data_IF_633088528212
#
_entry.id   IF_633088528212
#
_cell.length_a   1.000
_cell.length_b   1.000
_cell.length_c   1.000
_cell.angle_alpha   90.00
_cell.angle_beta   90.00
_cell.angle_gamma   90.00
#
_symmetry.space_group_name_H-M   'P 1'
#
loop_
_entity.id
_entity.type
_entity.pdbx_description
1 polymer ?
#
# COMPACT_ATOMS: atom_id res chain seq x y z
N UNK A 1 56.45 -49.63 -11.22
CA UNK A 1 55.47 -49.16 -11.40
C UNK A 1 54.14 -49.59 -10.54
N UNK A 2 53.54 -48.44 -10.46
CA UNK A 2 52.16 -47.69 -10.13
C UNK A 2 52.30 -47.06 -8.82
N UNK A 3 50.81 -46.44 -8.77
CA UNK A 3 50.44 -45.25 -8.11
C UNK A 3 50.52 -44.24 -8.13
N UNK A 4 49.60 -43.59 -9.41
CA UNK A 4 48.84 -42.57 -9.25
C UNK A 4 47.90 -42.61 -10.17
N UNK A 5 46.37 -43.10 -9.18
CA UNK A 5 45.61 -43.29 -9.39
C UNK A 5 44.48 -42.94 -8.37
N UNK A 6 44.05 -41.62 -7.69
CA UNK A 6 43.13 -41.25 -6.69
C UNK A 6 43.33 -40.12 -6.19
N UNK A 7 44.63 -39.50 -6.39
CA UNK A 7 43.84 -37.83 -5.56
C UNK A 7 42.93 -36.77 -6.77
N UNK A 8 43.12 -37.29 -7.59
CA UNK A 8 42.23 -35.87 -9.01
C UNK A 8 40.64 -36.61 -8.89
N UNK A 9 40.46 -37.93 -8.25
CA UNK A 9 38.84 -38.58 -8.10
C UNK A 9 38.37 -37.67 -6.99
N UNK A 10 38.88 -37.80 -5.79
CA UNK A 10 38.81 -37.75 -4.60
C UNK A 10 38.44 -35.73 -4.87
N UNK A 11 39.47 -35.00 -5.12
CA UNK A 11 38.91 -33.35 -5.31
C UNK A 11 37.99 -33.06 -6.35
N UNK A 12 37.69 -33.95 -7.06
CA UNK A 12 36.59 -34.00 -8.00
C UNK A 12 34.98 -33.73 -7.68
N UNK A 13 35.20 -35.24 -6.60
CA UNK A 13 34.01 -35.72 -5.96
C UNK A 13 33.51 -34.61 -4.94
N UNK A 14 35.18 -34.06 -4.11
CA UNK A 14 34.46 -33.22 -3.19
C UNK A 14 33.96 -32.04 -3.35
N UNK A 15 34.53 -31.40 -4.68
CA UNK A 15 34.26 -30.09 -5.61
C UNK A 15 32.99 -30.27 -5.93
N UNK A 16 31.96 -31.71 -6.23
CA UNK A 16 30.53 -31.75 -6.97
C UNK A 16 30.02 -32.15 -5.31
N UNK A 17 30.54 -32.81 -4.53
CA UNK A 17 30.20 -32.45 -3.30
C UNK A 17 29.91 -30.85 -2.64
N UNK A 18 30.72 -29.76 -2.94
CA UNK A 18 30.43 -28.69 -2.13
C UNK A 18 29.81 -27.67 -3.21
N UNK A 19 29.89 -28.28 -4.47
CA UNK A 19 29.14 -27.76 -5.50
C UNK A 19 27.59 -27.73 -5.18
N UNK A 20 27.06 -29.20 -4.75
CA UNK A 20 25.75 -29.46 -4.54
C UNK A 20 24.95 -29.03 -3.29
N UNK A 21 25.98 -28.95 -1.95
CA UNK A 21 25.41 -28.41 -0.79
C UNK A 21 25.42 -27.11 -0.60
N UNK A 22 25.45 -25.95 -1.77
CA UNK A 22 25.57 -24.47 -1.78
C UNK A 22 23.73 -24.04 -2.78
N UNK A 23 23.33 -25.13 -3.32
CA UNK A 23 21.92 -24.57 -3.03
C UNK A 23 21.34 -25.20 -1.88
N UNK A 24 21.46 -24.67 -0.84
CA UNK A 24 20.42 -23.84 0.34
C UNK A 24 19.75 -23.31 -0.32
N UNK A 25 18.38 -23.98 -0.91
CA UNK A 25 17.02 -23.51 -1.53
C UNK A 25 16.51 -22.25 -0.23
N UNK A 26 16.93 -20.90 -0.89
CA UNK A 26 16.15 -19.84 0.12
C UNK A 26 15.13 -19.98 0.73
N UNK A 27 14.96 -20.82 1.83
CA UNK A 27 13.24 -20.28 2.66
C UNK A 27 12.03 -19.63 2.48
N UNK A 28 11.04 -19.73 1.83
CA UNK A 28 10.37 -18.95 0.99
C UNK A 28 9.39 -18.42 2.24
N UNK A 29 9.89 -17.44 3.51
CA UNK A 29 9.08 -17.35 4.14
C UNK A 29 7.77 -16.39 4.26
N UNK A 30 8.07 -15.60 3.50
CA UNK A 30 6.76 -14.97 3.27
C UNK A 30 6.21 -16.12 2.26
N UNK A 31 6.02 -17.12 1.72
CA UNK A 31 5.39 -18.19 1.36
C UNK A 31 3.90 -18.62 2.37
N UNK A 32 4.46 -18.52 3.69
CA UNK A 32 3.77 -18.90 4.71
C UNK A 32 2.84 -17.75 5.12
N UNK A 33 3.30 -16.10 4.93
CA UNK A 33 2.30 -15.27 5.54
C UNK A 33 0.98 -15.34 4.70
N UNK A 34 0.20 -15.24 5.12
CA UNK A 34 -1.11 -14.96 4.81
C UNK A 34 -1.86 -13.50 5.52
N UNK A 35 -1.72 -12.05 4.26
CA UNK A 35 -2.58 -10.88 4.86
C UNK A 35 -3.73 -11.05 5.50
N UNK A 36 -4.36 -12.05 4.91
CA UNK A 36 -5.84 -12.47 5.47
C UNK A 36 -6.44 -12.70 6.69
N UNK A 37 -5.41 -13.12 7.34
CA UNK A 37 -5.46 -13.16 8.77
C UNK A 37 -6.11 -12.13 9.64
N UNK A 38 -7.29 -12.29 10.39
CA UNK A 38 -7.35 -10.97 11.21
C UNK A 38 -8.65 -10.12 10.77
N UNK A 39 -8.89 -10.21 9.42
CA UNK A 39 -9.51 -9.61 8.65
C UNK A 39 -11.03 -9.64 8.33
N UNK A 40 -11.83 -11.08 9.03
CA UNK A 40 -13.29 -11.21 9.28
C UNK A 40 -13.37 -10.12 11.02
N UNK A 41 -13.94 -9.04 10.76
CA UNK A 41 -14.09 -8.48 11.98
C UNK A 41 -15.19 -7.63 11.50
N UNK A 42 -15.71 -6.68 12.20
CA UNK A 42 -17.09 -5.74 12.40
C UNK A 42 -16.65 -4.85 13.79
N UNK A 43 -17.60 -3.79 13.75
CA UNK A 43 -17.47 -3.08 14.37
C UNK A 43 -18.36 -3.61 16.14
N UNK A 44 -19.08 -4.86 16.03
CA UNK A 44 -19.56 -5.19 16.58
C UNK A 44 -18.79 -6.68 17.83
N UNK A 45 -17.86 -7.36 16.52
CA UNK A 45 -17.17 -8.14 16.97
C UNK A 45 -16.09 -7.84 15.98
N UNK A 46 -14.60 -7.79 17.10
CA UNK A 46 -13.44 -7.65 16.74
C UNK A 46 -12.51 -8.74 16.94
N UNK A 47 -12.35 -9.46 15.71
CA UNK A 47 -11.64 -10.36 15.39
C UNK A 47 -10.26 -10.42 14.87
N UNK A 48 -9.58 -9.64 15.43
CA UNK A 48 -8.30 -9.10 14.86
C UNK A 48 -8.30 -7.66 13.88
N UNK A 49 -9.54 -6.94 13.70
CA UNK A 49 -9.43 -5.58 12.97
C UNK A 49 -8.50 -5.86 12.30
N UNK A 50 -7.69 -6.14 11.32
CA UNK A 50 -6.98 -5.91 10.08
C UNK A 50 -7.50 -6.18 8.76
N UNK A 51 -6.92 -5.66 7.51
CA UNK A 51 -6.74 -5.40 6.41
C UNK A 51 -5.66 -6.56 5.90
N UNK A 52 -5.80 -6.69 4.61
CA UNK A 52 -4.51 -7.29 3.59
C UNK A 52 -3.70 -6.13 3.45
N UNK A 53 -2.57 -5.82 3.77
CA UNK A 53 -1.61 -4.83 3.97
C UNK A 53 -0.64 -4.96 2.66
N UNK A 54 -0.78 -4.97 1.28
CA UNK A 54 -0.05 -5.19 0.56
C UNK A 54 0.98 -4.15 0.76
N UNK A 55 2.30 -4.76 0.61
CA UNK A 55 3.33 -3.57 1.14
C UNK A 55 5.13 -4.09 1.15
N UNK A 56 6.17 -3.39 1.60
CA UNK A 56 7.15 -3.35 1.98
C UNK A 56 6.77 -3.60 3.31
N UNK A 57 8.08 -4.06 3.92
CA UNK A 57 8.07 -4.10 5.57
C UNK A 57 8.42 -2.43 5.67
N UNK A 58 7.46 -1.93 6.40
CA UNK A 58 7.57 -0.70 6.87
C UNK A 58 7.24 0.57 6.09
N UNK A 59 7.03 0.10 4.80
CA UNK A 59 6.27 0.88 3.75
C UNK A 59 5.69 2.31 3.96
N UNK A 60 6.10 3.16 3.27
CA UNK A 60 5.14 4.74 3.23
C UNK A 60 3.76 4.36 3.08
N UNK A 61 3.82 3.46 2.19
CA UNK A 61 2.36 3.41 1.33
C UNK A 61 1.71 1.75 1.67
N UNK A 62 0.51 1.19 2.35
CA UNK A 62 -0.02 0.14 1.96
C UNK A 62 -1.24 -0.16 1.22
N UNK A 63 -1.13 -0.74 0.15
CA UNK A 63 -2.39 -1.14 -0.77
C UNK A 63 -3.52 -2.52 0.18
N UNK A 64 -4.65 -2.05 -0.15
CA UNK A 64 -5.43 -2.95 0.16
C UNK A 64 -6.53 -3.05 -0.82
N UNK A 65 -7.52 -4.43 -1.14
CA UNK A 65 -8.97 -4.40 -2.05
C UNK A 65 -9.49 -3.47 -0.62
N UNK A 66 -10.60 -3.53 -1.12
CA UNK A 66 -11.55 -2.19 -0.47
C UNK A 66 -13.13 -3.05 -0.90
N UNK A 67 -13.45 -3.32 0.49
CA UNK A 67 -14.91 -4.28 0.40
C UNK A 67 -16.10 -2.83 1.03
N UNK A 68 -15.76 -2.48 2.10
CA UNK A 68 -16.38 -1.22 2.96
C UNK A 68 -16.59 -0.01 1.68
N UNK A 69 -17.40 0.44 2.65
CA UNK A 69 -17.37 2.60 1.75
C UNK A 69 -16.14 3.09 1.88
N UNK A 70 -16.74 3.93 1.10
CA UNK A 70 -15.49 5.55 1.66
C UNK A 70 -15.93 5.67 2.98
N UNK A 71 -14.82 5.95 3.65
CA UNK A 71 -14.60 6.48 4.96
C UNK A 71 -14.93 4.94 6.34
N UNK A 72 -14.94 4.01 5.54
CA UNK A 72 -15.49 2.82 6.78
C UNK A 72 -13.89 2.34 7.43
N UNK A 73 -14.29 2.40 8.72
CA UNK A 73 -12.45 2.04 9.05
C UNK A 73 -12.77 0.36 9.14
N UNK A 74 -13.49 -0.34 9.22
CA UNK A 74 -13.22 -1.65 8.66
C UNK A 74 -13.13 -1.53 6.46
N UNK A 75 -12.32 -1.53 6.10
CA UNK A 75 -12.33 -1.29 4.83
C UNK A 75 -12.24 -2.47 3.77
N UNK A 76 -11.70 -3.49 4.23
CA UNK A 76 -11.88 -4.76 4.05
C UNK A 76 -12.32 -5.69 5.52
N UNK A 77 -13.63 -6.26 4.72
CA UNK A 77 -14.18 -7.77 5.43
C UNK A 77 -14.18 -9.08 4.81
N UNK A 78 -13.60 -9.88 5.44
CA UNK A 78 -13.46 -11.16 4.99
C UNK A 78 -14.74 -11.85 4.29
N UNK A 79 -15.96 -11.75 4.51
CA UNK A 79 -17.38 -12.28 4.68
C UNK A 79 -17.75 -11.07 3.12
N UNK A 80 -17.45 -10.23 3.12
CA UNK A 80 -17.79 -9.67 2.19
C UNK A 80 -17.73 -10.22 0.73
N UNK A 81 -18.06 -9.79 0.04
CA UNK A 81 -18.57 -10.59 -1.34
C UNK A 81 -18.16 -9.69 -2.69
N UNK A 82 -18.32 -8.17 -2.59
CA UNK A 82 -18.10 -7.47 -3.43
C UNK A 82 -16.31 -6.57 -2.97
N UNK A 83 -15.88 -5.96 -4.23
CA UNK A 83 -14.81 -4.73 -4.63
C UNK A 83 -15.58 -3.92 -4.69
N UNK A 84 -15.05 -2.61 -4.39
CA UNK A 84 -15.14 -1.71 -4.62
C UNK A 84 -14.46 -0.47 -4.91
N UNK A 85 -12.93 -1.18 -4.78
CA UNK A 85 -11.63 -0.44 -5.40
C UNK A 85 -10.41 -1.13 -4.73
N UNK A 86 -8.96 -1.13 -5.36
CA UNK A 86 -8.21 -0.80 -4.48
C UNK A 86 -7.71 0.56 -3.90
N UNK A 87 -7.14 0.50 -2.77
CA UNK A 87 -7.33 1.28 -1.71
C UNK A 87 -5.92 1.71 -1.61
N UNK A 88 -5.38 3.08 -1.44
CA UNK A 88 -4.09 3.21 -0.92
C UNK A 88 -4.48 3.29 0.46
N UNK A 89 -3.77 3.25 1.35
CA UNK A 89 -4.12 3.09 3.02
C UNK A 89 -3.07 3.61 4.01
N UNK A 90 -3.50 4.30 5.03
CA UNK A 90 -2.39 4.36 5.57
C UNK A 90 -2.81 4.17 7.15
N UNK A 91 -4.09 3.31 7.17
CA UNK A 91 -4.63 3.24 8.33
C UNK A 91 -4.27 2.73 9.49
N UNK A 92 -3.92 2.99 10.66
CA UNK A 92 -3.32 1.99 11.56
C UNK A 92 -4.06 1.05 12.36
N UNK A 93 -5.68 1.37 12.60
CA UNK A 93 -6.36 0.73 12.83
C UNK A 93 -7.96 1.23 12.48
N UNK A 94 -8.91 0.36 12.99
CA UNK A 94 -10.38 1.38 11.97
C UNK A 94 -10.92 2.19 13.17
N UNK A 95 -10.38 2.65 14.50
CA UNK A 95 -11.08 3.46 15.52
C UNK A 95 -10.13 4.43 15.05
N UNK A 96 -8.85 4.49 14.98
CA UNK A 96 -7.79 5.84 14.36
C UNK A 96 -8.51 6.25 12.76
N UNK A 97 -8.91 5.15 11.85
CA UNK A 97 -9.31 5.71 10.48
C UNK A 97 -7.90 5.97 9.76
N UNK A 98 -8.16 6.50 8.79
CA UNK A 98 -7.27 6.50 7.70
C UNK A 98 -6.82 8.25 7.08
N UNK A 99 -5.74 8.07 6.77
CA UNK A 99 -5.85 9.66 5.85
C UNK A 99 -4.75 9.09 4.64
N UNK A 100 -4.77 10.54 3.91
CA UNK A 100 -4.52 10.89 2.94
C UNK A 100 -4.49 9.66 1.34
N UNK A 101 -5.89 9.12 1.78
CA UNK A 101 -6.19 7.39 0.91
C UNK A 101 -7.23 7.93 -0.55
N UNK A 102 -6.61 7.21 -1.56
CA UNK A 102 -7.60 6.88 -2.32
C UNK A 102 -7.24 6.03 -3.34
N UNK A 103 -8.23 5.66 -4.13
CA UNK A 103 -8.64 4.33 -4.34
C UNK A 103 -8.68 4.23 -6.08
N UNK A 104 -8.45 2.92 -7.06
CA UNK A 104 -8.26 2.99 -8.72
C UNK A 104 -9.73 1.62 -8.44
N UNK A 105 -10.56 1.59 -9.62
CA UNK A 105 -11.01 0.78 -9.95
C UNK A 105 -11.14 0.50 -11.19
N UNK A 106 -11.23 -0.81 -12.08
CA UNK A 106 -11.20 -0.88 -13.35
C UNK A 106 -12.33 -1.56 -13.19
N UNK A 107 -13.18 -1.03 -14.64
CA UNK A 107 -14.83 -1.82 -14.90
C UNK A 107 -14.81 -1.25 -16.10
N UNK A 108 -15.70 -2.06 -16.60
CA UNK A 108 -15.83 -2.46 -18.32
C UNK A 108 -17.52 -2.31 -19.01
N UNK A 109 -17.77 -1.68 -19.60
CA UNK A 109 -18.92 -1.86 -20.66
C UNK A 109 -19.68 -0.03 -20.19
N UNK A 110 -19.14 0.47 -19.51
CA UNK A 110 -19.68 1.50 -19.10
C UNK A 110 -18.91 3.01 -17.99
N UNK A 111 -18.81 3.80 -18.19
CA UNK A 111 -17.39 4.88 -17.39
C UNK A 111 -18.40 5.04 -15.70
N UNK A 112 -18.72 3.63 -15.05
CA UNK A 112 -19.27 3.46 -14.06
C UNK A 112 -18.43 3.94 -12.77
N UNK A 113 -18.69 5.25 -12.38
CA UNK A 113 -17.85 5.90 -11.55
C UNK A 113 -18.52 5.55 -9.87
N UNK A 114 -20.04 5.53 -9.45
CA UNK A 114 -20.06 5.59 -8.17
C UNK A 114 -20.11 4.36 -7.88
N UNK A 115 -19.00 4.60 -6.12
CA UNK A 115 -19.09 3.55 -5.63
C UNK A 115 -19.60 1.99 -5.71
N UNK A 116 -20.96 1.96 -5.19
CA UNK A 116 -21.53 1.32 -5.35
C UNK A 116 -22.37 0.36 -6.27
N UNK A 117 -22.33 1.34 -7.64
CA UNK A 117 -22.76 0.74 -8.66
C UNK A 117 -21.05 -0.26 -9.65
N UNK A 118 -20.44 0.53 -9.35
CA UNK A 118 -19.04 0.06 -9.85
C UNK A 118 -18.17 -1.05 -8.97
N UNK A 119 -18.64 -1.33 -7.70
CA UNK A 119 -18.61 -2.96 -7.15
C UNK A 119 -18.60 -4.12 -7.82
N UNK A 120 -17.61 -4.89 -7.69
CA UNK A 120 -17.78 -6.11 -8.36
C UNK A 120 -17.89 -7.64 -7.74
N UNK A 121 -18.54 -8.48 -7.96
CA UNK A 121 -18.58 -9.66 -6.88
C UNK A 121 -17.22 -10.07 -7.38
N UNK A 122 -16.27 -10.92 -5.87
CA UNK A 122 -15.00 -11.71 -6.68
C UNK A 122 -15.56 -13.07 -5.53
N UNK A 123 -14.24 -13.73 -5.82
CA UNK A 123 -14.42 -15.07 -4.69
C UNK A 123 -12.60 -15.13 -4.15
N UNK A 124 -12.85 -15.32 -2.76
CA UNK A 124 -11.96 -16.12 -2.40
C UNK A 124 -10.85 -16.96 -3.17
N UNK A 125 -11.37 -18.58 -3.81
CA UNK A 125 -10.70 -18.97 -4.62
C UNK A 125 -10.19 -18.45 -5.74
N UNK A 126 -10.46 -17.34 -6.18
CA UNK A 126 -9.99 -16.81 -7.22
C UNK A 126 -8.63 -15.50 -6.76
N UNK A 127 -8.81 -15.15 -5.27
CA UNK A 127 -7.87 -14.01 -4.85
C UNK A 127 -6.70 -14.41 -4.42
N UNK A 128 -5.54 -14.14 -4.40
CA UNK A 128 -4.34 -14.28 -3.93
C UNK A 128 -4.03 -12.90 -3.44
N UNK A 129 -3.80 -13.17 -2.40
CA UNK A 129 -3.22 -11.98 -0.99
C UNK A 129 -1.92 -12.69 -0.71
N UNK A 130 -0.47 -11.91 -1.00
CA UNK A 130 0.85 -12.40 -0.30
C UNK A 130 0.84 -10.71 0.01
N UNK A 131 1.83 -10.72 1.16
CA UNK A 131 2.54 -9.49 1.50
C UNK A 131 2.88 -8.29 0.76
N UNK A 132 3.72 -8.80 -0.52
CA UNK A 132 4.27 -8.22 -1.72
C UNK A 132 3.31 -8.10 -3.01
N UNK A 133 2.36 -8.87 -3.08
CA UNK A 133 1.24 -9.03 -4.30
C UNK A 133 -0.08 -9.07 -3.93
N UNK A 134 -0.67 -9.30 -4.74
CA UNK A 134 -2.29 -9.29 -4.68
C UNK A 134 -3.12 -9.51 -5.96
N UNK A 135 -3.80 -10.68 -6.21
CA UNK A 135 -4.49 -10.77 -7.63
C UNK A 135 -6.20 -11.30 -7.21
N UNK A 136 -6.76 -10.58 -8.33
CA UNK A 136 -8.59 -10.88 -7.46
C UNK A 136 -8.93 -11.08 -9.15
N UNK A 137 -10.43 -11.86 -9.60
CA UNK A 137 -10.53 -11.51 -10.49
C UNK A 137 -12.29 -11.19 -10.47
N UNK A 138 -12.34 -9.61 -10.90
CA UNK A 138 -13.74 -8.90 -10.69
C UNK A 138 -14.68 -9.28 -11.37
N UNK A 139 -15.86 -10.02 -11.20
CA UNK A 139 -16.95 -11.52 -11.97
C UNK A 139 -17.59 -9.62 -12.94
N UNK A 140 -18.22 -8.75 -12.15
CA UNK A 140 -18.97 -7.87 -13.34
C UNK A 140 -18.14 -7.09 -13.98
N UNK A 141 -16.98 -7.41 -14.45
CA UNK A 141 -16.26 -6.34 -15.32
C UNK A 141 -15.58 -7.63 -15.84
N UNK A 142 -15.21 -8.79 -15.58
CA UNK A 142 -14.12 -10.15 -16.16
C UNK A 142 -13.16 -9.09 -16.88
N UNK A 143 -12.81 -9.04 -15.47
CA UNK A 143 -11.30 -8.33 -14.90
C UNK A 143 -10.18 -8.84 -14.51
N UNK A 144 -9.37 -9.11 -14.34
CA UNK A 144 -7.89 -9.58 -13.58
C UNK A 144 -7.10 -8.38 -13.12
N UNK A 145 -7.57 -7.97 -12.12
CA UNK A 145 -6.65 -7.02 -11.27
C UNK A 145 -5.56 -7.58 -10.51
N UNK A 146 -4.35 -7.06 -10.72
CA UNK A 146 -3.26 -7.31 -10.10
C UNK A 146 -2.17 -5.87 -9.52
N UNK A 147 -1.96 -6.63 -8.64
CA UNK A 147 -0.57 -5.17 -7.81
C UNK A 147 0.18 -5.73 -7.04
N UNK A 148 1.41 -4.71 -6.74
CA UNK A 148 2.63 -5.29 -6.67
C UNK A 148 3.38 -3.61 -6.26
N UNK A 149 3.36 -3.38 -4.88
CA UNK A 149 3.86 -2.15 -4.15
C UNK A 149 5.18 -2.01 -4.32
N UNK A 150 5.91 -0.98 -4.07
CA UNK A 150 7.16 -0.44 -3.64
C UNK A 150 7.13 -0.03 -2.07
N UNK A 151 8.30 0.91 -1.89
CA UNK A 151 7.90 1.51 -0.28
C UNK A 151 6.95 2.76 -0.33
N UNK A 152 6.62 3.54 -1.63
CA UNK A 152 5.98 4.68 -1.85
C UNK A 152 4.75 4.65 -3.62
N UNK A 153 5.46 3.70 -4.31
CA UNK A 153 4.76 3.20 -5.12
C UNK A 153 4.54 2.16 -5.59
N UNK A 154 3.24 1.82 -6.29
CA UNK A 154 2.94 1.07 -7.01
C UNK A 154 2.49 0.57 -8.48
N UNK A 155 3.08 -0.84 -8.94
CA UNK A 155 2.32 -1.08 -10.06
C UNK A 155 1.08 -2.20 -10.11
N UNK A 156 -0.01 -1.64 -10.86
CA UNK A 156 -1.30 -2.22 -11.40
C UNK A 156 -0.61 -2.85 -12.54
N UNK A 157 -1.19 -3.83 -12.81
CA UNK A 157 -1.57 -4.75 -14.26
C UNK A 157 -2.81 -5.51 -13.84
N UNK A 158 -3.66 -4.50 -14.99
CA UNK A 158 -5.59 -4.67 -15.63
C UNK A 158 -5.55 -5.90 -16.75
N UNK A 159 -6.06 -6.93 -16.87
CA UNK A 159 -6.21 -7.71 -17.44
C UNK A 159 -7.30 -7.98 -17.91
N UNK A 160 -8.24 -7.05 -19.15
CA UNK A 160 -9.07 -6.52 -19.33
C UNK A 160 -9.57 -7.75 -21.13
N UNK A 161 -11.12 -7.84 -20.70
CA UNK A 161 -11.75 -8.40 -21.97
C UNK A 161 -11.81 -7.83 -23.45
N UNK A 162 -12.57 -8.05 -23.96
CA UNK A 162 -12.65 -7.16 -25.17
C UNK A 162 -14.39 -6.08 -25.10
N UNK A 163 -13.95 -4.93 -24.73
CA UNK A 163 -14.56 -4.22 -24.25
C UNK A 163 -14.64 -2.86 -24.33
N UNK A 164 -15.48 -1.73 -23.94
CA UNK A 164 -14.89 -0.57 -23.55
C UNK A 164 -14.81 -0.26 -22.20
N UNK A 165 -13.32 -0.64 -21.88
CA UNK A 165 -12.68 -0.76 -20.64
C UNK A 165 -12.39 0.68 -20.04
N UNK A 166 -12.31 0.73 -18.73
CA UNK A 166 -12.42 1.95 -17.85
C UNK A 166 -11.70 2.29 -16.85
N UNK A 167 -10.75 2.63 -16.05
CA UNK A 167 -10.38 2.81 -15.10
C UNK A 167 -10.67 4.21 -14.16
N UNK A 168 -11.65 4.25 -13.29
CA UNK A 168 -11.79 4.99 -12.21
C UNK A 168 -11.04 5.20 -11.17
N UNK A 169 -10.34 6.49 -10.81
CA UNK A 169 -9.51 7.41 -9.95
C UNK A 169 -10.57 7.98 -8.58
N UNK A 170 -10.13 7.51 -7.46
CA UNK A 170 -11.42 8.01 -6.67
C UNK A 170 -10.71 8.76 -5.56
N UNK A 171 -10.68 10.03 -5.40
CA UNK A 171 -9.62 10.57 -4.80
C UNK A 171 -10.30 10.75 -3.16
N UNK A 172 -11.48 10.67 -2.96
CA UNK A 172 -12.43 10.39 -2.05
C UNK A 172 -13.12 12.02 -1.52
N UNK A 173 -13.06 11.68 -0.73
CA UNK A 173 -14.22 13.13 -0.04
C UNK A 173 -13.25 14.12 1.38
N UNK A 174 -13.69 14.95 1.59
CA UNK A 174 -12.85 16.25 2.55
C UNK A 174 -11.69 16.77 1.45
N UNK A 175 -12.09 17.19 0.72
CA UNK A 175 -11.07 18.04 0.02
C UNK A 175 -10.31 17.37 -0.94
N UNK A 176 -10.73 17.27 -2.53
CA UNK A 176 -9.64 16.66 -3.05
C UNK A 176 -9.69 17.00 -4.35
N UNK A 177 -8.53 17.03 -5.41
CA UNK A 177 -7.98 17.14 -6.75
C UNK A 177 -7.74 16.17 -7.37
N UNK A 178 -8.28 16.29 -8.82
CA UNK A 178 -8.04 15.78 -9.76
C UNK A 178 -7.42 16.42 -11.02
N UNK A 179 -6.54 15.81 -11.74
CA UNK A 179 -6.24 16.53 -13.40
C UNK A 179 -6.08 15.65 -14.38
N UNK A 180 -6.50 14.99 -14.79
CA UNK A 180 -6.25 14.47 -16.89
C UNK A 180 -5.48 14.97 -17.29
N UNK A 181 -4.11 14.21 -18.09
CA UNK A 181 -3.29 14.60 -18.89
C UNK A 181 -3.62 13.95 -19.87
N UNK A 182 -4.21 14.16 -20.96
CA UNK A 182 -4.69 12.68 -22.08
C UNK A 182 -3.07 12.88 -22.37
N UNK A 183 -2.48 13.85 -23.07
CA UNK A 183 -1.24 13.60 -23.93
C UNK A 183 0.22 12.89 -23.37
N UNK A 184 -0.30 12.70 -22.11
CA UNK A 184 1.13 12.39 -21.42
C UNK A 184 0.68 10.74 -20.81
N UNK A 185 -0.61 9.94 -21.11
CA UNK A 185 -1.00 9.22 -20.17
C UNK A 185 -1.05 9.49 -19.03
N UNK A 186 -1.81 10.23 -17.90
CA UNK A 186 -1.39 10.78 -16.89
C UNK A 186 -2.30 11.45 -15.90
N UNK A 187 -2.67 11.00 -14.60
CA UNK A 187 -3.27 11.60 -14.15
C UNK A 187 -2.62 12.02 -12.45
N UNK A 188 -2.86 13.14 -12.73
CA UNK A 188 -1.83 14.28 -10.64
C UNK A 188 -3.41 14.30 -10.38
N UNK A 189 -3.09 14.52 -8.89
CA UNK A 189 -4.21 14.88 -8.09
C UNK A 189 -3.55 15.02 -6.16
N UNK A 190 -4.51 15.17 -5.38
CA UNK A 190 -4.19 15.40 -4.24
C UNK A 190 -5.72 14.72 -3.50
N UNK A 191 -5.70 14.33 -2.55
CA UNK A 191 -6.36 14.06 -1.52
C UNK A 191 -5.89 15.03 -0.12
N UNK A 192 -6.69 15.60 0.87
CA UNK A 192 -7.17 16.51 1.91
C UNK A 192 -7.46 15.36 3.32
N UNK A 193 -7.66 14.72 2.67
CA UNK A 193 -8.33 13.62 3.89
C UNK A 193 -7.62 13.24 4.81
N UNK A 194 -8.23 13.28 6.36
CA UNK A 194 -7.20 12.98 7.35
C UNK A 194 -8.63 12.79 8.70
N UNK A 195 -8.04 12.07 9.75
CA UNK A 195 -8.84 11.99 10.72
C UNK A 195 -8.47 12.87 11.74
N UNK A 196 -8.08 14.33 11.90
CA UNK A 196 -7.76 15.13 12.57
C UNK A 196 -6.10 15.27 13.20
N UNK A 197 -5.67 16.24 13.79
CA UNK A 197 -3.89 16.34 13.92
C UNK A 197 -2.89 16.46 13.45
N UNK A 198 -3.50 17.38 12.06
CA UNK A 198 -2.61 17.95 11.16
C UNK A 198 -2.82 18.98 10.49
N UNK A 199 -1.60 19.94 10.23
CA UNK A 199 -1.74 21.40 9.81
C UNK A 199 -2.56 21.23 8.79
N UNK A 200 -3.07 22.32 8.30
CA UNK A 200 -4.05 23.12 7.67
C UNK A 200 -3.92 23.01 6.12
N UNK A 201 -2.56 22.63 5.36
CA UNK A 201 -1.97 22.27 4.27
C UNK A 201 -1.63 20.84 4.06
N UNK A 202 -2.06 19.92 4.99
CA UNK A 202 -2.23 18.61 4.80
C UNK A 202 -2.49 17.63 3.28
N UNK A 203 -1.79 17.27 2.96
CA UNK A 203 -2.02 16.48 1.72
C UNK A 203 -1.53 15.55 1.17
N UNK A 204 -1.81 14.55 0.65
CA UNK A 204 -1.25 13.41 0.18
C UNK A 204 -1.38 13.62 -1.54
N UNK A 205 -0.16 13.87 -2.14
CA UNK A 205 -0.19 13.92 -3.96
C UNK A 205 -0.27 12.75 -4.40
N UNK A 206 -0.69 12.74 -5.49
CA UNK A 206 -0.50 11.75 -6.29
C UNK A 206 -0.49 11.79 -7.83
N UNK A 207 0.43 10.65 -8.19
CA UNK A 207 0.71 10.42 -9.98
C UNK A 207 0.54 9.26 -10.08
N UNK A 208 -0.51 9.27 -11.13
CA UNK A 208 -0.83 7.66 -11.94
C UNK A 208 -0.29 7.80 -13.56
N UNK A 209 0.62 7.03 -13.87
CA UNK A 209 1.03 7.22 -15.72
C UNK A 209 0.42 5.50 -15.92
N UNK A 210 -0.28 5.54 -17.30
CA UNK A 210 -0.50 4.54 -18.01
C UNK A 210 0.30 4.28 -18.95
N UNK A 211 0.63 3.11 -19.81
CA UNK A 211 1.36 2.29 -20.82
C UNK A 211 0.13 2.20 -21.66
N UNK A 212 -0.84 2.94 -22.01
CA UNK A 212 -1.87 2.84 -23.28
C UNK A 212 -2.27 4.39 -23.50
N UNK A 213 -2.83 5.22 -24.10
CA UNK A 213 -3.38 5.95 -24.59
C UNK A 213 -4.49 6.10 -24.09
N UNK A 214 -5.35 7.11 -23.56
CA UNK A 214 -7.07 7.36 -23.54
C UNK A 214 -7.62 7.55 -24.43
N UNK A 215 -8.97 6.78 -24.72
CA UNK A 215 -10.09 6.95 -25.77
C UNK A 215 -11.40 7.18 -25.22
N UNK A 216 -11.26 7.86 -23.96
CA UNK A 216 -12.40 8.59 -23.10
C UNK A 216 -11.63 9.01 -21.96
N UNK A 217 -11.95 10.26 -21.74
CA UNK A 217 -11.53 11.52 -20.51
C UNK A 217 -12.95 11.81 -19.68
N UNK A 218 -13.05 11.73 -18.87
CA UNK A 218 -14.09 12.36 -17.41
C UNK A 218 -13.53 13.24 -16.27
N UNK A 219 -13.95 13.28 -15.44
CA UNK A 219 -14.27 13.72 -13.96
C UNK A 219 -15.39 13.72 -13.27
N UNK A 220 -15.22 13.46 -12.08
CA UNK A 220 -16.46 13.65 -10.96
C UNK A 220 -16.38 14.41 -10.41
N UNK A 221 -17.19 15.55 -9.59
CA UNK A 221 -17.22 15.72 -8.45
C UNK A 221 -18.51 16.16 -7.73
N UNK A 222 -18.20 16.58 -6.46
CA UNK A 222 -19.58 17.30 -5.33
C UNK A 222 -18.52 18.21 -5.06
N UNK A 223 -19.71 19.45 -5.68
CA UNK A 223 -19.18 20.25 -4.50
C UNK A 223 -20.28 21.05 -3.36
N UNK A 224 -20.83 19.95 -2.89
CA UNK A 224 -21.69 20.46 -1.76
C UNK A 224 -21.02 19.57 -0.56
N UNK A 225 -20.32 20.48 0.62
CA UNK A 225 -20.07 19.89 1.40
C UNK A 225 -21.73 18.85 2.40
N UNK A 226 -21.52 17.72 2.87
CA UNK A 226 -23.04 17.18 3.32
C UNK A 226 -23.03 17.52 5.11
N UNK A 227 -24.21 18.06 5.05
CA UNK A 227 -24.91 18.78 6.49
C UNK A 227 -24.40 18.08 7.57
N UNK A 228 -24.16 16.63 7.51
CA UNK A 228 -23.35 15.76 8.59
C UNK A 228 -22.35 14.89 8.09
N UNK A 229 -21.21 15.09 8.74
CA UNK A 229 -20.16 14.45 8.49
C UNK A 229 -20.06 13.29 7.75
N UNK A 230 -21.21 12.08 8.17
CA UNK A 230 -21.72 10.91 7.07
C UNK A 230 -22.11 10.76 6.53
N UNK A 231 -23.15 12.17 5.88
CA UNK A 231 -23.88 12.15 4.76
C UNK A 231 -22.94 11.82 3.46
N UNK A 232 -23.42 10.86 2.47
CA UNK A 232 -22.85 10.78 1.39
C UNK A 232 -23.81 11.52 0.76
N UNK A 233 -23.41 12.55 -0.42
CA UNK A 233 -23.81 13.80 -1.72
C UNK A 233 -23.38 12.87 -2.85
N UNK A 234 -23.80 12.75 -3.76
CA UNK A 234 -24.08 11.88 -4.95
C UNK A 234 -23.00 13.00 -5.56
N UNK A 235 -22.24 11.96 -6.53
CA UNK A 235 -21.03 12.79 -7.56
C UNK A 235 -21.53 12.70 -8.58
N UNK A 236 -21.03 13.81 -9.70
CA UNK A 236 -21.40 13.98 -10.52
C UNK A 236 -20.29 13.89 -11.70
N UNK A 237 -20.84 13.50 -12.96
CA UNK A 237 -19.57 12.83 -14.01
C UNK A 237 -19.95 14.29 -14.47
N UNK A 238 -18.70 14.71 -15.14
CA UNK A 238 -18.58 15.82 -16.24
C UNK A 238 -17.29 15.37 -17.34
N UNK A 239 -18.16 14.85 -18.35
CA UNK A 239 -17.59 14.56 -19.50
C UNK A 239 -16.72 15.45 -20.09
N UNK A 240 -15.64 15.74 -20.75
CA UNK A 240 -14.53 16.54 -20.99
C UNK A 240 -13.82 17.25 -20.36
N UNK A 241 -14.44 17.39 -18.79
CA UNK A 241 -13.70 18.30 -18.27
C UNK A 241 -12.65 17.34 -17.55
N UNK A 242 -11.61 18.02 -17.54
CA UNK A 242 -10.16 17.16 -17.62
C UNK A 242 -9.70 18.10 -15.82
N UNK A 243 -10.08 18.48 -15.56
CA UNK A 243 -9.54 19.12 -13.98
C UNK A 243 -10.95 19.40 -12.86
N UNK A 244 -10.91 19.21 -11.60
CA UNK A 244 -11.84 19.02 -10.86
C UNK A 244 -11.14 19.65 -9.44
N UNK A 245 -11.36 20.25 -8.54
CA UNK A 245 -11.03 20.82 -7.15
C UNK A 245 -12.43 21.15 -6.53
N UNK A 246 -12.64 19.76 -5.48
CA UNK A 246 -13.88 19.99 -4.93
C UNK A 246 -13.85 19.30 -3.44
N UNK A 247 -14.97 18.91 -2.97
CA UNK A 247 -15.62 18.42 -1.07
C UNK A 247 -15.31 17.20 -1.85
N UNK A 248 -15.46 16.44 -3.25
CA UNK A 248 -15.50 14.99 -3.92
C UNK A 248 -14.60 14.71 -5.04
N UNK A 249 -13.94 14.67 -5.30
CA UNK A 249 -13.62 14.80 -7.11
C UNK A 249 -12.66 13.29 -7.16
N UNK A 250 -12.79 12.78 -8.56
CA UNK A 250 -12.41 11.95 -9.17
C UNK A 250 -12.44 11.73 -10.77
N UNK A 251 -11.35 11.26 -11.32
CA UNK A 251 -11.41 10.92 -12.91
C UNK A 251 -11.42 9.30 -13.03
N UNK A 252 -12.24 9.43 -14.34
CA UNK A 252 -12.42 8.27 -15.23
C UNK A 252 -11.72 8.32 -16.60
N UNK A 253 -10.89 7.23 -16.66
CA UNK A 253 -10.36 7.04 -18.04
C UNK A 253 -10.80 6.02 -18.54
N UNK A 254 -10.68 6.05 -20.21
CA UNK A 254 -11.08 4.74 -21.36
C UNK A 254 -9.59 4.42 -22.05
N UNK A 255 -10.09 3.24 -22.44
CA UNK A 255 -9.52 2.61 -23.21
C UNK A 255 -10.44 1.75 -24.07
N UNK A 256 -10.06 0.98 -25.53
CA UNK A 256 -10.61 0.39 -26.34
C UNK A 256 -9.74 -1.15 -25.96
N UNK A 257 -10.16 -2.07 -25.80
CA UNK A 257 -9.24 -3.11 -25.15
C UNK A 257 -9.90 -4.57 -26.07
N UNK A 258 -8.58 -5.38 -26.39
CA UNK A 258 -9.06 -6.77 -27.11
C UNK A 258 -9.29 -7.60 -25.94
N UNK A 259 -9.89 -8.81 -26.02
CA UNK A 259 -9.67 -9.96 -24.84
C UNK A 259 -7.96 -10.25 -24.85
N UNK A 260 -7.68 -10.42 -23.01
CA UNK A 260 -6.82 -10.57 -22.43
C UNK A 260 -5.70 -9.07 -22.47
N UNK A 261 -6.27 -8.45 -23.07
CA UNK A 261 -5.23 -6.82 -23.25
C UNK A 261 -4.80 -6.13 -22.23
N UNK A 262 -3.81 -6.54 -21.71
CA UNK A 262 -3.11 -5.86 -20.53
C UNK A 262 -2.98 -3.99 -20.74
N UNK A 263 -3.54 -3.61 -19.95
CA UNK A 263 -2.95 -2.03 -19.02
C UNK A 263 -2.45 -1.75 -18.00
N UNK A 264 -1.22 -1.79 -17.89
CA UNK A 264 -0.73 -1.16 -16.92
C UNK A 264 -0.63 0.51 -16.26
N UNK A 265 -0.84 0.79 -15.00
CA UNK A 265 -0.69 1.87 -13.85
C UNK A 265 0.45 1.79 -13.42
N UNK A 266 0.94 2.55 -13.20
CA UNK A 266 2.21 3.30 -12.40
C UNK A 266 1.85 4.40 -11.50
N UNK A 267 1.87 3.75 -10.16
CA UNK A 267 1.19 4.98 -9.11
C UNK A 267 2.02 5.24 -8.18
N UNK A 268 2.05 6.94 -7.64
CA UNK A 268 2.94 7.31 -6.65
C UNK A 268 2.22 7.99 -5.75
N UNK A 269 2.64 7.95 -4.58
CA UNK A 269 2.02 9.53 -4.07
C UNK A 269 3.55 10.15 -3.08
N UNK A 270 2.98 11.38 -2.45
CA UNK A 270 3.96 12.39 -1.71
C UNK A 270 3.26 12.77 -0.92
N UNK A 271 3.53 13.28 0.80
CA UNK A 271 3.10 14.18 1.17
C UNK A 271 3.65 15.73 1.33
N UNK A 272 4.77 15.70 0.58
CA UNK A 272 5.66 16.84 0.41
C UNK A 272 5.05 17.20 -0.74
N UNK A 273 5.15 17.10 -2.02
CA UNK A 273 4.59 17.50 -3.32
C UNK A 273 4.25 16.79 -4.47
N UNK A 274 3.76 17.52 -5.56
CA UNK A 274 3.63 16.72 -6.53
C UNK A 274 4.94 16.26 -7.41
N UNK A 275 5.83 17.05 -7.51
CA UNK A 275 7.12 16.73 -7.62
C UNK A 275 7.90 15.62 -7.21
N UNK A 276 7.98 15.64 -6.22
CA UNK A 276 8.36 14.29 -4.98
C UNK A 276 7.16 13.20 -5.26
N UNK A 277 6.13 13.41 -5.57
CA UNK A 277 5.18 12.34 -6.20
C UNK A 277 5.51 11.48 -7.33
N UNK A 278 6.76 12.24 -8.28
CA UNK A 278 6.72 11.79 -9.38
C UNK A 278 8.19 11.20 -9.54
N UNK A 279 8.99 11.68 -8.41
CA UNK A 279 10.01 11.39 -7.91
C UNK A 279 9.96 9.97 -7.23
N UNK A 280 8.82 9.57 -6.25
CA UNK A 280 8.87 8.65 -5.80
C UNK A 280 8.39 7.32 -6.72
N UNK A 281 7.90 7.90 -8.20
CA UNK A 281 7.38 7.07 -9.12
C UNK A 281 8.51 6.35 -9.75
N UNK A 282 9.59 6.64 -9.53
CA UNK A 282 11.09 5.97 -9.89
C UNK A 282 11.26 4.89 -9.41
N UNK A 283 11.04 4.38 -7.98
CA UNK A 283 11.05 3.44 -7.42
C UNK A 283 10.84 2.32 -7.95
N UNK A 284 9.40 2.47 -9.29
CA UNK A 284 9.38 1.43 -9.67
C UNK A 284 10.22 1.17 -10.96
N UNK A 285 11.62 1.87 -11.05
CA UNK A 285 12.35 1.84 -12.61
C UNK A 285 11.59 1.49 -13.72
N UNK A 286 12.89 0.63 -14.50
CA UNK A 286 12.16 -0.05 -15.72
C UNK A 286 11.90 -1.43 -15.63
N UNK A 287 11.76 -1.81 -14.27
CA UNK A 287 11.23 -3.68 -13.92
C UNK A 287 9.72 -3.64 -14.33
N UNK A 288 9.77 -4.73 -15.04
CA UNK A 288 8.87 -5.61 -15.53
C UNK A 288 7.66 -5.98 -14.08
N UNK A 289 6.80 -6.20 -14.53
CA UNK A 289 6.06 -6.37 -13.35
C UNK A 289 6.23 -7.56 -12.43
N UNK A 290 6.62 -8.64 -13.26
CA UNK A 290 7.29 -9.94 -12.52
C UNK A 290 8.50 -9.78 -11.73
N UNK A 291 9.49 -8.57 -12.43
CA UNK A 291 10.44 -8.07 -11.63
C UNK A 291 10.38 -7.38 -10.11
N UNK A 292 9.50 -6.87 -10.09
CA UNK A 292 8.80 -6.14 -9.23
C UNK A 292 8.51 -6.88 -7.88
N UNK A 293 7.25 -8.12 -8.27
CA UNK A 293 6.78 -9.25 -7.90
C UNK A 293 7.95 -9.64 -6.75
N UNK A 294 9.32 -9.82 -7.81
CA UNK A 294 10.33 -10.76 -7.30
C UNK A 294 11.34 -10.08 -6.06
N UNK A 295 11.24 -8.80 -6.76
CA UNK A 295 11.75 -7.50 -5.32
C UNK A 295 11.45 -7.84 -4.10
N UNK A 296 9.71 -7.91 -4.79
CA UNK A 296 8.99 -7.59 -3.04
C UNK A 296 9.11 -8.83 -1.94
N UNK A 297 8.69 -9.96 -2.97
CA UNK A 297 9.37 -11.13 -2.42
C UNK A 297 10.42 -11.19 -1.62
N UNK A 298 11.55 -11.41 -2.09
CA UNK A 298 13.04 -11.07 -1.55
C UNK A 298 13.03 -10.07 -0.05
N UNK A 299 12.44 -8.84 -0.64
CA UNK A 299 12.58 -8.08 0.62
C UNK A 299 11.43 -8.20 1.63
N UNK A 300 10.83 -9.22 1.34
CA UNK A 300 9.87 -9.62 2.89
C UNK A 300 10.41 -10.78 3.42
N UNK A 301 11.50 -11.65 2.14
CA UNK A 301 11.82 -12.98 2.94
C UNK A 301 12.80 -12.59 3.14
N UNK A 302 14.23 -11.37 3.46
CA UNK A 302 14.88 -10.47 4.40
C UNK A 302 14.63 -10.19 5.39
N UNK A 303 13.52 -9.57 5.45
CA UNK A 303 13.19 -9.38 6.75
C UNK A 303 12.17 -9.87 7.81
N UNK A 304 11.42 -11.60 7.19
CA UNK A 304 11.38 -12.15 7.79
C UNK A 304 11.68 -13.11 8.36
N UNK A 305 13.25 -13.24 7.90
CA UNK A 305 14.34 -14.45 7.79
C UNK A 305 15.34 -13.97 8.83
N UNK A 306 14.81 -13.18 8.90
CA UNK A 306 15.68 -12.61 10.75
C UNK A 306 15.50 -13.65 11.62
N UNK A 307 13.99 -13.86 11.71
CA UNK A 307 13.58 -15.37 12.80
C UNK A 307 13.44 -16.80 12.24
N UNK A 308 14.27 -17.88 12.39
CA UNK A 308 14.13 -18.63 11.45
C UNK A 308 13.71 -19.55 12.75
N UNK A 309 12.58 -20.47 12.54
CA UNK A 309 11.57 -21.68 13.75
C UNK A 309 11.97 -23.17 12.57
N UNK A 310 12.07 -23.67 13.32
CA UNK A 310 12.26 -25.47 12.97
C UNK A 310 11.19 -26.22 14.05
N UNK A 311 10.46 -27.28 13.44
CA UNK A 311 9.99 -28.49 13.99
C UNK A 311 8.71 -28.02 14.16
N UNK A 312 8.12 -27.19 13.71
CA UNK A 312 6.47 -26.95 13.59
C UNK A 312 5.61 -27.79 12.32
N UNK A 313 4.21 -27.66 13.01
CA UNK A 313 3.80 -28.01 11.49
C UNK A 313 3.50 -26.70 10.38
N UNK A 314 2.60 -27.00 9.22
CA UNK A 314 2.69 -25.90 8.42
C UNK A 314 1.94 -24.80 9.24
N UNK A 315 0.71 -25.08 9.39
CA UNK A 315 -0.24 -24.07 10.13
C UNK A 315 0.27 -23.70 11.28
N UNK A 316 1.23 -23.91 12.18
CA UNK A 316 2.03 -23.32 13.30
C UNK A 316 3.18 -22.38 12.05
N UNK A 317 3.88 -22.25 11.62
CA UNK A 317 4.67 -21.64 10.72
C UNK A 317 3.94 -20.87 10.02
N UNK A 318 2.43 -21.07 9.67
CA UNK A 318 1.49 -19.82 8.83
C UNK A 318 1.24 -18.66 10.14
N UNK A 319 0.69 -19.35 10.96
CA UNK A 319 0.58 -18.55 12.20
C UNK A 319 1.91 -17.69 12.12
N UNK A 320 3.01 -18.26 12.85
CA UNK A 320 4.32 -17.66 13.30
C UNK A 320 4.49 -16.47 12.48
N UNK A 321 4.95 -16.62 10.72
CA UNK A 321 5.27 -15.27 10.19
C UNK A 321 4.44 -14.59 9.87
N UNK A 322 2.66 -15.13 9.38
CA UNK A 322 1.63 -14.05 9.30
C UNK A 322 2.16 -13.09 10.79
N UNK A 323 2.14 -13.43 11.95
CA UNK A 323 2.24 -12.67 13.20
C UNK A 323 3.58 -11.21 12.82
N UNK A 324 4.43 -12.40 12.48
CA UNK A 324 5.65 -11.59 12.31
C UNK A 324 5.72 -10.57 11.15
N UNK A 325 4.94 -11.04 10.05
CA UNK A 325 4.68 -10.44 8.84
C UNK A 325 3.78 -8.77 9.71
N UNK A 326 3.25 -8.94 10.49
CA UNK A 326 2.08 -7.47 11.22
C UNK A 326 3.26 -7.19 12.22
N UNK A 327 3.98 -7.60 12.55
CA UNK A 327 5.15 -6.58 13.55
C UNK A 327 5.81 -5.67 12.68
N UNK A 328 5.84 -6.10 11.58
CA UNK A 328 6.75 -5.47 10.24
C UNK A 328 6.42 -4.53 9.57
N UNK A 329 4.96 -4.15 9.47
CA UNK A 329 4.08 -3.21 9.08
C UNK A 329 3.78 -1.44 9.54
N UNK A 330 4.02 -1.71 10.91
CA UNK A 330 4.20 -0.61 12.04
C UNK A 330 5.55 -0.24 13.08
N UNK A 331 5.36 0.75 13.28
CA UNK A 331 5.89 2.12 12.96
C UNK A 331 6.12 2.26 11.54
N UNK A 332 5.02 2.93 10.23
CA UNK A 332 5.08 3.14 8.84
C UNK A 332 6.35 4.18 8.65
N UNK A 333 7.02 4.15 7.88
CA UNK A 333 8.05 5.13 6.94
C UNK A 333 6.55 6.41 6.75
N UNK A 334 7.33 7.45 7.06
CA UNK A 334 6.26 8.86 6.85
C UNK A 334 7.74 9.62 6.35
N UNK A 335 8.53 9.27 5.81
CA UNK A 335 9.74 10.01 5.02
C UNK A 335 9.81 9.51 3.77
N UNK A 336 10.51 10.21 2.70
CA UNK A 336 10.79 10.55 1.44
C UNK A 336 12.41 10.51 1.40
N UNK A 337 12.63 10.52 0.01
CA UNK A 337 14.02 10.96 -0.36
C UNK A 337 14.04 12.24 -1.36
N UNK A 338 14.83 12.86 -1.01
CA UNK A 338 15.32 13.86 -2.17
C UNK A 338 16.17 13.61 -2.95
N UNK A 339 16.72 14.65 -4.16
CA UNK A 339 17.07 14.16 -4.91
C UNK A 339 18.21 13.74 -4.80
N UNK A 340 18.95 13.25 -3.57
CA UNK A 340 20.81 13.42 -3.23
C UNK A 340 20.52 11.90 -2.67
N UNK A 341 19.24 11.34 -2.90
CA UNK A 341 18.36 10.46 -1.96
C UNK A 341 18.79 10.46 -0.39
N UNK A 342 18.28 11.78 0.13
CA UNK A 342 19.01 12.12 1.56
C UNK A 342 17.14 11.94 2.16
N UNK A 343 16.87 11.49 3.44
CA UNK A 343 15.65 11.12 3.75
C UNK A 343 15.25 12.32 4.04
N UNK A 344 14.06 13.18 3.60
CA UNK A 344 13.22 14.59 4.05
C UNK A 344 11.97 14.04 4.13
N UNK A 345 10.92 14.49 5.03
CA UNK A 345 9.55 14.64 5.23
C UNK A 345 8.45 16.08 5.37
N UNK A 346 7.80 15.28 5.08
CA UNK A 346 6.37 16.48 5.50
C UNK A 346 6.24 16.47 7.21
N UNK A 347 6.80 17.46 7.68
CA UNK A 347 6.27 17.52 9.20
C UNK A 347 4.67 17.22 9.77
N UNK A 348 4.36 16.20 10.08
CA UNK A 348 2.33 16.52 10.23
C UNK A 348 2.36 17.36 11.69
N UNK A 349 3.36 17.80 12.24
CA UNK A 349 2.91 18.83 13.34
C UNK A 349 3.02 20.14 12.84
N UNK A 350 4.06 20.44 12.34
CA UNK A 350 3.87 22.15 11.62
C UNK A 350 3.35 22.51 10.32
N UNK A 351 3.60 21.64 9.54
CA UNK A 351 2.95 21.82 7.75
C UNK A 351 4.38 22.10 7.28
N UNK A 352 5.64 21.77 7.63
CA UNK A 352 7.30 22.04 6.94
C UNK A 352 7.44 20.99 6.46
N UNK A 353 8.13 21.31 5.10
CA UNK A 353 9.22 20.47 4.38
C UNK A 353 10.65 19.89 5.20
N UNK A 354 10.87 19.10 5.71
CA UNK A 354 12.31 19.18 6.52
C UNK A 354 12.76 17.76 6.57
N UNK A 355 14.33 17.99 6.62
CA UNK A 355 15.48 16.84 6.75
C UNK A 355 15.42 15.82 7.39
N UNK A 356 15.61 14.73 7.18
CA UNK A 356 15.70 13.69 8.16
C UNK A 356 14.65 12.58 8.41
N UNK A 357 14.60 11.53 9.24
CA UNK A 357 13.33 10.45 9.48
C UNK A 357 12.18 11.10 10.40
N UNK A 358 10.98 10.55 9.62
CA UNK A 358 9.90 10.63 9.91
C UNK A 358 9.26 9.12 10.08
N UNK A 359 8.49 9.32 11.26
CA UNK A 359 7.83 7.69 11.35
C UNK A 359 6.49 7.74 12.17
N UNK A 360 5.50 6.99 11.61
CA UNK A 360 4.25 7.35 12.04
C UNK A 360 3.46 6.25 12.47
N UNK A 361 2.17 5.83 12.91
CA UNK A 361 1.05 4.98 12.91
C UNK A 361 1.63 4.27 13.80
N UNK A 362 2.07 4.50 14.94
CA UNK A 362 2.38 4.01 16.24
C UNK A 362 1.30 4.57 17.91
N UNK A 363 0.82 3.42 18.52
CA UNK A 363 0.29 4.11 19.94
C UNK A 363 1.24 3.38 20.79
N UNK A 364 2.39 4.33 21.26
CA UNK A 364 3.38 3.73 22.07
C UNK A 364 2.84 3.15 23.40
N UNK A 365 1.92 3.29 24.21
CA UNK A 365 0.88 2.41 25.49
C UNK A 365 0.65 1.05 24.65
N UNK A 366 0.23 0.44 23.18
CA UNK A 366 0.60 -0.63 22.97
C UNK A 366 1.84 -1.34 22.21
N UNK A 367 2.84 -0.40 22.25
CA UNK A 367 4.19 -0.83 21.54
C UNK A 367 5.13 -0.80 22.37
N UNK A 368 5.11 -0.09 23.31
CA UNK A 368 6.60 0.09 24.30
C UNK A 368 7.27 -1.54 24.72
N UNK A 369 5.97 -2.52 25.44
CA UNK A 369 5.98 -3.69 26.44
C UNK A 369 7.16 -4.57 25.28
N UNK A 370 6.78 -4.70 23.82
CA UNK A 370 7.30 -6.17 23.40
C UNK A 370 7.77 -5.53 21.83
N UNK A 371 6.75 -4.61 21.08
CA UNK A 371 7.56 -4.53 19.32
C UNK A 371 8.41 -3.42 19.55
N UNK A 372 8.89 -2.23 20.52
CA UNK A 372 10.03 -2.00 19.99
C UNK A 372 11.38 -2.49 21.08
N UNK A 373 11.19 -3.32 22.15
CA UNK A 373 12.29 -3.94 22.54
C UNK A 373 12.64 -5.69 21.29
N UNK A 374 11.63 -5.70 20.69
CA UNK A 374 11.80 -6.88 19.47
C UNK A 374 12.53 -5.88 18.42
N UNK A 375 11.84 -4.81 17.91
CA UNK A 375 12.16 -4.52 16.96
C UNK A 375 14.03 -3.97 17.24
N UNK A 376 14.55 -3.57 18.81
CA UNK A 376 15.86 -3.14 19.32
C UNK A 376 16.69 -4.64 18.74
N UNK A 377 16.01 -5.26 19.55
CA UNK A 377 16.82 -6.65 19.25
C UNK A 377 17.35 -7.28 17.92
N UNK A 378 16.24 -7.57 17.00
CA UNK A 378 16.49 -7.94 15.91
C UNK A 378 16.32 -6.61 14.23
N UNK A 379 16.07 -5.64 14.81
CA UNK A 379 16.22 -4.65 13.12
C UNK A 379 16.54 -3.20 14.08
N UNK A 380 17.50 -3.27 14.88
CA UNK A 380 18.59 -2.19 15.49
C UNK A 380 18.42 -1.13 14.04
N UNK A 381 18.55 -0.84 12.91
CA UNK A 381 19.11 -0.04 11.96
C UNK A 381 18.15 0.37 12.15
N UNK A 382 16.70 -0.38 11.70
CA UNK A 382 15.23 0.57 11.37
C UNK A 382 14.73 0.96 12.91
N UNK A 383 14.61 0.32 14.28
CA UNK A 383 14.39 1.20 15.64
C UNK A 383 15.19 2.27 15.49
N UNK A 384 16.61 2.62 15.27
CA UNK A 384 17.47 3.85 15.39
C UNK A 384 16.76 4.73 14.35
N UNK A 385 16.51 4.25 12.96
CA UNK A 385 15.71 5.74 12.14
C UNK A 385 14.48 5.90 12.85
N UNK A 386 13.77 4.83 13.10
CA UNK A 386 12.25 5.18 14.06
C UNK A 386 12.40 6.19 15.09
N UNK A 387 13.44 5.88 16.17
CA UNK A 387 14.29 6.96 17.24
C UNK A 387 14.46 8.10 17.03
N UNK A 388 15.07 8.68 15.51
CA UNK A 388 15.54 10.05 15.11
C UNK A 388 14.19 10.35 14.52
N UNK A 389 13.00 9.54 13.90
CA UNK A 389 12.15 10.51 13.72
C UNK A 389 11.73 10.95 15.16
N UNK A 390 11.40 10.13 15.98
CA UNK A 390 10.69 10.51 17.21
C UNK A 390 11.58 11.56 17.97
N UNK A 391 12.78 11.53 17.69
CA UNK A 391 13.55 13.04 18.13
C UNK A 391 13.50 14.63 16.93
N UNK A 392 12.83 14.08 15.69
CA UNK A 392 12.32 14.97 14.95
C UNK A 392 10.96 15.58 15.24
N UNK A 393 10.00 14.47 15.58
CA UNK A 393 8.71 14.69 16.45
C UNK A 393 9.18 16.03 17.22
N UNK A 394 9.85 16.14 18.64
CA UNK A 394 10.00 16.47 19.63
C UNK A 394 10.51 18.02 18.81
N UNK A 395 11.18 18.29 18.00
CA UNK A 395 12.20 19.37 17.85
C UNK A 395 10.78 19.81 17.00
N UNK A 396 10.15 19.53 16.13
CA UNK A 396 9.43 20.06 15.25
C UNK A 396 7.45 20.56 16.63
N UNK A 397 7.58 19.80 17.54
CA UNK A 397 6.36 20.02 18.01
C UNK A 397 6.45 20.62 19.83
N UNK A 398 7.64 20.22 20.09
CA UNK A 398 7.12 20.23 21.52
C UNK A 398 7.71 19.28 22.17
N UNK A 399 6.78 18.31 21.93
CA UNK A 399 6.22 16.93 22.51
C UNK A 399 6.64 15.89 21.89
N UNK A 400 6.39 14.52 22.61
CA UNK A 400 6.53 13.01 21.93
C UNK A 400 5.25 12.93 22.09
N UNK A 401 4.90 12.51 21.09
CA UNK A 401 2.94 11.72 20.33
C UNK A 401 2.67 10.82 21.50
N UNK A 402 2.00 10.56 22.06
CA UNK A 402 1.00 9.54 22.71
C UNK A 402 0.54 8.32 21.58
N UNK A 403 0.15 8.78 20.55
CA UNK A 403 -0.67 8.16 18.78
C UNK A 403 -0.11 9.30 17.90
N UNK A 404 1.27 8.71 17.54
CA UNK A 404 1.33 9.32 15.97
C UNK A 404 0.14 8.34 14.45
N UNK A 405 -0.76 9.35 13.70
CA UNK A 405 -1.27 8.68 12.92
C UNK A 405 -1.91 9.85 12.21
N UNK A 406 -1.35 10.85 11.57
CA UNK A 406 -0.30 11.15 11.71
C UNK A 406 -0.53 12.66 12.38
N UNK A 407 0.71 13.19 13.14
CA UNK A 407 0.86 14.12 13.95
C UNK A 407 -0.06 14.06 15.43
N UNK A 408 -0.32 14.81 15.94
CA UNK A 408 -0.36 14.65 17.46
C UNK A 408 -2.06 13.96 17.72
N UNK A 409 -2.12 12.99 18.02
CA UNK A 409 -3.35 12.26 17.98
C UNK A 409 -3.46 11.80 20.40
N UNK A 410 -4.68 12.69 20.94
CA UNK A 410 -5.06 12.57 22.13
C UNK A 410 -6.53 11.54 22.20
N UNK A 411 -5.79 10.21 22.22
CA UNK A 411 -6.87 8.96 21.63
C UNK A 411 -6.65 7.80 22.74
N UNK A 412 -5.37 8.29 23.56
CA UNK A 412 -4.49 7.18 24.11
C UNK A 412 -4.13 7.75 25.38
N UNK A 413 -4.74 6.71 26.95
CA UNK A 413 -4.17 7.16 28.18
C UNK A 413 -3.30 6.55 28.57
N UNK A 414 -2.26 7.13 29.33
CA UNK A 414 -1.30 5.82 29.93
C UNK A 414 0.32 6.10 29.54
N UNK A 415 0.61 7.15 28.87
CA UNK A 415 1.79 7.42 28.37
C UNK A 415 2.30 8.47 29.19
N UNK A 416 2.95 8.19 30.36
CA UNK A 416 3.66 8.98 31.45
C UNK A 416 5.70 8.89 31.19
#
# INVERSE_FOLDING_TARGET
RSVSRGLGDVYKRQVVALCVTLFVQAKDYADYVSPLVGTQSSFELSTGNTYPAISRPWGMNFWTPQTGKMGDGWQYVYTANKIRGFKQTHQPSPWINDYGQFSIMPVTGKPEFEEDKRASWFSHKAEIAKPYYYKVYLAEHDVVTEMVPTERAVMFRFTFPENDSYVVVDAFDRGSSVKVIPGENKIVGYTTRNSGGVPANFKNYFVIEFDKPFTYEATFSNDVQPEKPDGSVPVTLKEGKLEQTDFHTGAVIGFKTKKGEVVHARVASSFISPEQAIRNLKELGGDSFEVLVQKGKEAWNEALGKVEVEGGTLDQYRTFYSCLYRSLLFPRKFYELDANGQPVHYSPYNGETLPGYMYTDTGFWDTFRCLFPFLNLMYPSVNKEIQEGLVNTYKESGFFPEWASPGHRGCMVGNN
#
